data_IF_423127218080
#
_entry.id   IF_423127218080
#
_cell.length_a   1.000
_cell.length_b   1.000
_cell.length_c   1.000
_cell.angle_alpha   90.00
_cell.angle_beta   90.00
_cell.angle_gamma   90.00
#
_symmetry.space_group_name_H-M   'P 1'
#
loop_
_entity.id
_entity.type
_entity.pdbx_description
1 polymer ?
#
# COMPACT_ATOMS: atom_id res chain seq x y z
N UNK A 1 -14.66 32.16 -38.11
CA UNK A 1 -14.23 33.21 -36.71
C UNK A 1 -13.64 32.27 -35.43
N UNK A 2 -12.01 31.91 -36.32
CA UNK A 2 -11.47 31.25 -35.30
C UNK A 2 -10.44 31.79 -34.87
N UNK A 3 -10.52 31.34 -33.41
CA UNK A 3 -10.02 32.36 -32.36
C UNK A 3 -8.43 32.38 -32.48
N UNK A 4 -7.89 33.68 -32.84
CA UNK A 4 -6.28 33.96 -33.40
C UNK A 4 -5.86 33.41 -31.76
N UNK A 5 -6.16 33.02 -30.85
CA UNK A 5 -5.28 33.00 -29.46
C UNK A 5 -4.51 31.23 -29.26
N UNK A 6 -4.86 30.58 -29.94
CA UNK A 6 -4.75 29.16 -29.61
C UNK A 6 -3.16 28.60 -30.74
N UNK A 7 -2.45 30.18 -31.06
CA UNK A 7 -1.50 29.67 -32.20
C UNK A 7 -0.69 30.32 -31.62
N UNK A 8 -0.39 30.83 -30.21
CA UNK A 8 0.75 31.84 -29.74
C UNK A 8 1.43 31.13 -28.54
N UNK A 9 0.96 29.77 -28.40
CA UNK A 9 1.75 28.98 -27.36
C UNK A 9 3.44 28.73 -27.61
N UNK A 10 4.13 29.70 -26.70
CA UNK A 10 5.66 29.60 -26.67
C UNK A 10 6.00 28.38 -26.88
N UNK A 11 6.92 27.64 -27.35
CA UNK A 11 7.77 26.62 -27.65
C UNK A 11 8.42 26.83 -25.83
N UNK A 12 7.56 25.78 -24.82
CA UNK A 12 8.62 24.99 -23.92
C UNK A 12 10.01 24.62 -24.19
N UNK A 13 10.59 25.26 -23.94
CA UNK A 13 12.23 24.73 -24.46
C UNK A 13 12.99 23.73 -22.90
N UNK A 14 12.02 22.73 -23.44
CA UNK A 14 12.48 21.53 -22.09
C UNK A 14 13.97 20.97 -21.78
N UNK A 15 14.73 22.40 -21.79
CA UNK A 15 16.04 21.93 -21.43
C UNK A 15 16.11 22.56 -19.98
N UNK A 16 15.52 21.51 -19.30
CA UNK A 16 15.73 21.14 -17.58
C UNK A 16 17.67 21.05 -17.47
N UNK A 17 18.24 21.38 -17.31
CA UNK A 17 19.60 21.33 -16.95
C UNK A 17 19.29 20.70 -15.65
N UNK A 18 19.64 19.81 -15.43
CA UNK A 18 19.89 19.06 -14.06
C UNK A 18 21.49 18.58 -14.14
N UNK A 19 22.02 19.82 -13.28
CA UNK A 19 23.31 19.80 -12.29
C UNK A 19 23.13 18.32 -11.83
N UNK A 20 23.97 17.49 -12.52
CA UNK A 20 24.01 16.02 -11.20
C UNK A 20 24.83 16.90 -10.62
N UNK A 21 24.64 16.69 -9.52
CA UNK A 21 25.55 16.75 -8.01
C UNK A 21 26.20 15.62 -7.83
N UNK A 22 27.17 15.53 -8.42
CA UNK A 22 28.11 14.30 -8.09
C UNK A 22 28.73 13.86 -6.76
N UNK A 23 28.01 14.45 -5.96
CA UNK A 23 28.32 14.30 -4.83
C UNK A 23 27.37 14.04 -3.53
N UNK A 24 26.42 14.34 -3.43
CA UNK A 24 24.66 13.52 -3.06
C UNK A 24 24.56 12.46 -2.42
N UNK A 25 25.23 11.70 -1.74
CA UNK A 25 24.74 10.25 -1.52
C UNK A 25 23.29 10.60 -0.98
N UNK A 26 22.47 10.58 -1.11
CA UNK A 26 20.69 10.57 -0.65
C UNK A 26 21.08 9.68 0.68
N UNK A 27 21.47 10.57 2.27
CA UNK A 27 21.25 10.17 3.04
C UNK A 27 19.72 10.14 3.21
N UNK A 28 19.14 8.97 3.29
CA UNK A 28 17.78 8.94 3.31
C UNK A 28 17.49 9.54 4.67
N UNK A 29 16.95 10.66 4.71
CA UNK A 29 16.34 11.75 5.91
C UNK A 29 15.20 11.00 6.40
N UNK A 30 15.43 10.11 7.12
CA UNK A 30 13.82 9.49 8.16
C UNK A 30 13.20 10.37 8.95
N UNK A 31 11.77 11.14 8.20
CA UNK A 31 11.02 12.20 8.86
C UNK A 31 10.42 10.79 10.12
N UNK A 32 10.96 11.65 11.15
CA UNK A 32 10.63 10.55 12.34
C UNK A 32 8.99 11.38 12.56
N UNK A 33 8.06 10.66 12.81
CA UNK A 33 6.84 11.15 13.33
C UNK A 33 7.14 11.63 14.47
N UNK A 34 7.04 12.84 15.18
CA UNK A 34 7.31 13.36 16.39
C UNK A 34 5.77 13.22 17.41
N UNK A 35 5.99 13.06 18.84
CA UNK A 35 4.67 12.83 19.25
C UNK A 35 3.17 13.32 19.01
N UNK A 36 2.12 12.70 19.41
CA UNK A 36 1.11 13.58 18.74
C UNK A 36 1.09 14.31 19.64
N UNK A 37 0.14 15.53 19.26
CA UNK A 37 -0.40 16.83 19.77
C UNK A 37 -1.17 16.50 21.24
N UNK A 38 -0.66 17.20 22.49
CA UNK A 38 -0.85 17.08 23.41
C UNK A 38 -2.37 17.04 23.81
N UNK A 39 -3.04 17.54 22.57
CA UNK A 39 -5.05 17.62 23.06
C UNK A 39 -5.20 16.34 22.42
N UNK A 40 -4.37 15.27 21.99
CA UNK A 40 -5.64 14.20 20.86
C UNK A 40 -6.21 13.51 22.05
N UNK A 41 -6.54 13.44 23.28
CA UNK A 41 -7.05 12.88 23.73
C UNK A 41 -8.56 13.42 24.12
N UNK A 42 -8.39 14.83 23.91
CA UNK A 42 -9.44 16.05 24.56
C UNK A 42 -10.05 16.04 23.12
N UNK A 43 -9.89 15.73 21.92
CA UNK A 43 -10.61 15.95 20.66
C UNK A 43 -11.73 15.10 21.18
N UNK A 44 -13.03 15.79 20.78
CA UNK A 44 -14.41 14.99 20.17
C UNK A 44 -13.85 14.32 19.07
N UNK A 45 -14.90 12.90 19.58
CA UNK A 45 -15.38 12.04 18.52
C UNK A 45 -15.26 12.51 17.06
N UNK A 46 -14.89 12.39 15.83
CA UNK A 46 -15.48 12.77 14.68
C UNK A 46 -16.95 12.32 14.46
N UNK A 47 -17.48 13.64 14.69
CA UNK A 47 -19.46 13.61 14.13
C UNK A 47 -19.56 13.08 12.82
N UNK A 48 -18.56 12.26 12.09
CA UNK A 48 -19.01 11.33 11.24
C UNK A 48 -19.48 10.22 11.47
N UNK A 49 -20.57 9.63 11.01
CA UNK A 49 -21.75 8.75 11.68
C UNK A 49 -20.64 8.02 10.82
N UNK A 50 -20.18 6.42 11.65
CA UNK A 50 -19.68 5.21 11.00
C UNK A 50 -20.48 4.28 10.73
N UNK A 51 -20.60 4.50 9.53
CA UNK A 51 -21.39 3.52 8.89
C UNK A 51 -21.02 2.55 8.96
N UNK A 52 -21.42 1.10 9.82
CA UNK A 52 -20.77 -0.13 9.94
C UNK A 52 -20.79 -0.87 8.75
N UNK A 53 -19.37 -1.41 7.96
CA UNK A 53 -19.25 -1.53 6.87
C UNK A 53 -20.13 -3.19 6.92
N UNK A 54 -20.45 -3.85 6.26
CA UNK A 54 -21.57 -5.24 5.83
C UNK A 54 -20.02 -6.04 6.01
N UNK A 55 -19.82 -6.97 6.91
CA UNK A 55 -18.48 -7.75 7.11
C UNK A 55 -18.45 -8.78 6.21
N UNK A 56 -17.38 -9.53 5.67
CA UNK A 56 -17.22 -10.44 4.38
C UNK A 56 -18.15 -11.38 5.11
N UNK A 57 -18.25 -11.83 4.32
CA UNK A 57 -18.98 -13.54 3.95
C UNK A 57 -17.59 -14.23 4.22
N UNK A 58 -17.84 -15.76 4.38
CA UNK A 58 -16.70 -16.72 4.49
C UNK A 58 -16.78 -17.39 2.93
N UNK A 59 -17.32 -17.61 1.96
CA UNK A 59 -17.24 -17.57 0.60
C UNK A 59 -16.48 -16.50 0.12
N UNK A 60 -17.36 -14.94 0.23
CA UNK A 60 -16.59 -14.00 -0.37
C UNK A 60 -14.74 -13.60 0.10
N UNK A 61 -14.72 -14.31 1.44
CA UNK A 61 -13.11 -14.07 1.97
C UNK A 61 -12.22 -15.51 0.77
N UNK A 62 -13.03 -16.24 1.03
CA UNK A 62 -12.56 -17.26 0.41
C UNK A 62 -12.36 -17.22 -1.21
N UNK A 63 -13.30 -16.63 -2.17
CA UNK A 63 -13.12 -15.99 -3.28
C UNK A 63 -11.77 -15.02 -3.80
N UNK A 64 -11.20 -14.06 -2.30
CA UNK A 64 -10.40 -13.07 -2.64
C UNK A 64 -9.45 -13.71 -2.02
N UNK A 65 -9.14 -14.63 -1.44
CA UNK A 65 -7.82 -15.07 -0.77
C UNK A 65 -7.21 -16.30 -1.64
N UNK A 66 -8.45 -17.13 -2.46
CA UNK A 66 -8.08 -18.33 -3.23
C UNK A 66 -8.38 -19.26 -2.10
N UNK A 67 -9.07 -20.17 -2.57
CA UNK A 67 -9.30 -21.88 -2.03
C UNK A 67 -8.13 -22.51 -1.61
N UNK A 68 -7.63 -22.76 -0.59
CA UNK A 68 -6.58 -22.93 0.22
C UNK A 68 -6.05 -24.45 -0.04
N UNK A 69 -6.94 -24.62 -0.73
CA UNK A 69 -6.27 -26.31 -1.66
C UNK A 69 -4.45 -25.86 -1.54
N UNK A 70 -4.28 -25.33 -2.99
CA UNK A 70 -3.16 -25.03 -3.40
C UNK A 70 -1.87 -25.01 -2.54
N UNK A 71 -2.19 -23.77 -1.55
CA UNK A 71 -1.41 -23.69 0.06
C UNK A 71 -1.41 -24.41 0.91
N UNK A 72 -2.65 -25.51 1.20
CA UNK A 72 -2.32 -26.83 1.94
C UNK A 72 -1.35 -27.70 1.48
N UNK A 73 -1.41 -28.30 -0.14
CA UNK A 73 -0.48 -29.09 -0.65
C UNK A 73 1.26 -28.44 -0.39
N UNK A 74 1.41 -27.08 -0.58
CA UNK A 74 2.96 -26.60 -0.59
C UNK A 74 3.24 -26.87 0.76
N UNK A 75 2.41 -26.46 1.67
CA UNK A 75 2.62 -26.29 3.12
C UNK A 75 3.04 -28.15 3.48
N UNK A 76 2.42 -29.02 3.03
CA UNK A 76 2.02 -30.21 3.24
C UNK A 76 3.67 -30.96 2.75
N UNK A 77 4.01 -30.84 1.56
CA UNK A 77 5.05 -31.07 0.72
C UNK A 77 6.15 -30.55 1.89
N UNK A 78 6.56 -29.03 2.41
CA UNK A 78 7.39 -28.57 3.37
C UNK A 78 7.24 -28.98 4.50
N UNK A 79 6.59 -29.22 5.04
CA UNK A 79 6.48 -30.27 6.03
C UNK A 79 7.02 -31.70 5.99
N UNK A 80 6.76 -32.18 4.92
CA UNK A 80 7.51 -33.41 4.65
C UNK A 80 8.43 -33.36 4.77
N UNK A 81 8.96 -32.51 3.55
CA UNK A 81 10.77 -31.95 3.33
C UNK A 81 11.18 -31.45 4.83
N UNK A 82 10.19 -31.01 5.78
CA UNK A 82 10.94 -30.81 6.93
C UNK A 82 11.61 -31.72 8.06
N UNK A 83 10.79 -33.08 7.60
CA UNK A 83 10.80 -34.16 8.67
C UNK A 83 9.73 -33.43 9.64
N UNK A 84 8.45 -32.89 9.70
CA UNK A 84 7.61 -33.12 11.13
C UNK A 84 6.75 -34.14 10.74
N UNK A 85 6.84 -34.62 11.57
CA UNK A 85 5.74 -35.65 11.63
C UNK A 85 4.00 -34.72 11.94
N UNK A 86 3.19 -34.59 10.91
CA UNK A 86 2.15 -34.12 11.51
C UNK A 86 1.05 -35.13 11.81
N UNK A 87 0.93 -36.18 12.80
CA UNK A 87 0.41 -37.64 12.93
C UNK A 87 -1.37 -36.99 13.10
N UNK A 88 -1.62 -37.12 11.71
CA UNK A 88 -3.09 -36.84 11.35
C UNK A 88 -3.66 -37.99 10.81
N UNK A 89 -3.51 -38.91 11.96
CA UNK A 89 -4.73 -40.34 11.46
C UNK A 89 -4.96 -40.56 13.10
N UNK A 90 -6.36 -39.92 12.81
CA UNK A 90 -7.36 -39.65 13.99
C UNK A 90 -8.28 -39.21 13.45
#
# INVERSE_FOLDING_TARGET
MTDAKRDSALPVAAELSVHADEHAAPSEVVAEQGPPPADFAQRPASGVDVTPGEGLSAEQVTAMTGEAADATDANIELQEAQGLDTGAHG
#
